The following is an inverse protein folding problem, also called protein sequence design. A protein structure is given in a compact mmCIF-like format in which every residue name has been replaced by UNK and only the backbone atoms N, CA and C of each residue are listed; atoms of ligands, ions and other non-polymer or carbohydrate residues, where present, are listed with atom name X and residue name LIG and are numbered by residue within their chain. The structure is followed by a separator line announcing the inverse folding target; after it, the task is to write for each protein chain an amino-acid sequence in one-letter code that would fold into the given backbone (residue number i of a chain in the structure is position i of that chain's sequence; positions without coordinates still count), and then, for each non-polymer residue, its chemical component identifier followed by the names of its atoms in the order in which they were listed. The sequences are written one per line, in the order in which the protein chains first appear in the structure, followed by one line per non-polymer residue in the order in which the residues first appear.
data_IF_649346651780
#
_entry.id   IF_649346651780
#
_cell.length_a   1.000
_cell.length_b   1.000
_cell.length_c   1.000
_cell.angle_alpha   90.00
_cell.angle_beta   90.00
_cell.angle_gamma   90.00
#
_symmetry.space_group_name_H-M   'P 1'
#
loop_
_entity.id
_entity.type
_entity.pdbx_description
1 polymer ?
#
# COMPACT_ATOMS: atom_id res chain seq x y z
N UNK A 1 6.42 -23.14 10.99
CA UNK A 1 5.24 -23.10 11.25
C UNK A 1 4.18 -23.30 12.89
N UNK A 2 5.11 -24.24 13.18
CA UNK A 2 4.61 -24.80 14.52
C UNK A 2 5.16 -23.61 15.65
N UNK A 3 6.19 -23.08 15.30
CA UNK A 3 6.56 -21.77 15.95
C UNK A 3 5.86 -20.88 16.05
N UNK A 4 5.02 -20.36 15.02
CA UNK A 4 4.05 -19.08 15.09
C UNK A 4 3.08 -19.66 15.83
N UNK A 5 2.22 -20.75 15.39
CA UNK A 5 1.10 -21.19 16.21
C UNK A 5 1.54 -21.44 17.84
N UNK A 6 2.90 -22.00 18.29
CA UNK A 6 3.09 -22.04 19.28
C UNK A 6 3.16 -20.39 20.19
N UNK A 7 3.94 -19.53 19.07
CA UNK A 7 3.59 -18.06 19.57
C UNK A 7 2.25 -17.38 19.87
N UNK A 8 1.62 -17.48 19.02
CA UNK A 8 0.55 -17.36 19.12
C UNK A 8 -0.47 -17.60 20.36
N UNK A 9 0.02 -18.74 20.58
CA UNK A 9 -0.86 -19.79 22.00
C UNK A 9 -0.63 -18.87 23.21
N UNK A 10 1.15 -18.18 23.50
CA UNK A 10 1.60 -17.74 24.63
C UNK A 10 1.61 -16.24 24.44
N UNK A 11 0.89 -15.86 22.90
CA UNK A 11 0.98 -14.58 23.20
C UNK A 11 2.34 -13.52 22.75
N UNK A 12 3.32 -13.86 22.29
CA UNK A 12 4.56 -14.26 21.85
C UNK A 12 5.04 -14.08 20.82
N UNK A 13 3.89 -13.89 19.45
CA UNK A 13 4.00 -13.83 18.06
C UNK A 13 4.95 -11.81 17.77
N UNK A 14 5.24 -11.25 18.71
CA UNK A 14 5.87 -10.15 18.64
C UNK A 14 7.49 -10.82 18.64
N UNK A 15 7.39 -11.48 19.27
CA UNK A 15 8.91 -11.87 19.18
C UNK A 15 9.58 -12.68 17.82
N UNK A 16 8.80 -13.02 16.97
CA UNK A 16 9.34 -13.73 16.08
C UNK A 16 9.13 -12.01 14.75
N UNK A 17 8.55 -11.48 15.15
CA UNK A 17 8.40 -10.54 13.89
C UNK A 17 9.61 -9.85 13.95
N UNK A 18 9.99 -8.98 12.60
CA UNK A 18 11.23 -8.12 12.26
C UNK A 18 10.17 -6.69 12.44
N UNK A 19 11.31 -5.74 13.01
CA UNK A 19 10.83 -4.52 13.36
C UNK A 19 11.58 -3.60 12.43
N UNK A 20 10.99 -2.75 11.62
CA UNK A 20 11.78 -1.48 10.09
C UNK A 20 11.46 -0.22 11.06
N UNK A 21 12.63 0.40 11.20
CA UNK A 21 12.57 1.75 11.43
C UNK A 21 11.51 2.67 10.40
N UNK A 22 11.03 3.29 10.18
CA UNK A 22 10.50 4.03 9.05
C UNK A 22 10.95 5.87 8.60
N UNK A 23 11.43 5.76 7.55
CA UNK A 23 11.62 7.51 7.03
C UNK A 23 10.19 8.04 6.26
N UNK A 24 10.60 9.13 6.02
CA UNK A 24 9.30 10.10 5.24
C UNK A 24 10.06 9.98 3.36
N UNK A 25 9.12 9.27 2.83
CA UNK A 25 9.47 8.84 1.25
C UNK A 25 10.02 7.43 0.85
N UNK A 26 10.37 6.56 2.15
CA UNK A 26 10.39 5.05 2.18
C UNK A 26 8.86 4.27 1.50
N UNK A 27 9.38 3.15 0.62
CA UNK A 27 8.19 2.44 0.25
C UNK A 27 8.22 0.98 0.83
N UNK A 28 7.49 0.02 1.05
CA UNK A 28 8.03 -1.11 1.30
C UNK A 28 6.65 -2.40 0.44
N UNK A 29 7.05 -3.02 -0.48
CA UNK A 29 6.53 -4.08 -0.96
C UNK A 29 6.13 -4.85 -0.01
N UNK A 30 5.24 -5.21 0.25
CA UNK A 30 4.05 -6.47 1.08
C UNK A 30 3.69 -7.17 -0.39
N UNK A 31 4.44 -8.66 -0.07
CA UNK A 31 3.97 -9.89 -0.93
C UNK A 31 3.11 -10.29 -0.38
N UNK A 32 1.62 -11.44 -0.92
CA UNK A 32 0.76 -11.45 -0.58
C UNK A 32 1.23 -13.10 0.73
N UNK A 33 1.04 -12.95 2.18
CA UNK A 33 1.05 -13.79 3.00
C UNK A 33 2.24 -13.72 4.04
N UNK A 34 2.57 -12.41 3.79
CA UNK A 34 3.62 -11.86 4.50
C UNK A 34 3.09 -11.39 5.62
N UNK A 35 3.20 -11.83 6.97
CA UNK A 35 2.62 -11.37 7.93
C UNK A 35 3.52 -9.93 8.62
N UNK A 36 2.54 -8.84 8.27
CA UNK A 36 2.68 -7.23 8.34
C UNK A 36 1.91 -6.23 9.53
N UNK A 37 2.31 -5.41 10.31
CA UNK A 37 1.26 -4.20 10.84
C UNK A 37 2.14 -2.92 10.67
N UNK A 38 1.71 -1.89 10.78
CA UNK A 38 1.71 -0.31 10.50
C UNK A 38 1.69 0.33 12.44
N UNK A 39 3.23 0.54 12.36
CA UNK A 39 3.23 1.19 13.71
C UNK A 39 2.58 2.16 14.06
N UNK A 40 2.65 2.58 15.36
CA UNK A 40 2.03 3.99 15.56
C UNK A 40 2.46 5.04 15.10
N UNK A 41 2.06 6.26 14.78
CA UNK A 41 2.38 7.92 14.33
C UNK A 41 3.36 7.69 12.53
N UNK A 42 2.68 6.74 11.80
CA UNK A 42 3.52 6.82 10.43
C UNK A 42 1.93 7.28 10.09
N UNK A 43 1.93 7.64 8.82
CA UNK A 43 1.20 8.05 7.55
C UNK A 43 1.21 7.51 6.55
N UNK A 44 0.62 6.50 5.85
CA UNK A 44 0.85 5.99 4.90
C UNK A 44 0.01 5.90 3.86
N UNK A 45 0.45 5.94 2.23
CA UNK A 45 -0.55 5.87 1.38
C UNK A 45 -0.43 3.75 0.84
N UNK A 46 -1.54 3.06 1.11
CA UNK A 46 -1.51 2.26 0.67
C UNK A 46 -1.94 1.47 -0.76
N UNK A 47 -1.37 1.03 -1.20
CA UNK A 47 -2.04 0.78 -2.76
C UNK A 47 -1.86 -0.64 -3.01
N UNK A 48 -3.35 -1.61 -2.82
CA UNK A 48 -3.09 -2.99 -2.99
C UNK A 48 -4.13 -3.46 -4.12
N UNK A 49 -4.16 -4.87 -4.28
CA UNK A 49 -5.21 -5.43 -5.81
C UNK A 49 -6.42 -5.60 -4.85
N UNK A 50 -7.44 -5.36 -5.47
CA UNK A 50 -8.99 -5.80 -5.70
C UNK A 50 -9.09 -6.54 -4.72
N UNK A 51 -9.67 -6.90 -3.24
CA UNK A 51 -9.17 -7.78 -2.49
C UNK A 51 -9.44 -7.34 -1.18
N UNK A 52 -10.95 -7.39 -0.98
CA UNK A 52 -11.27 -7.51 0.87
C UNK A 52 -10.68 -8.22 1.84
N UNK A 53 -10.25 -9.51 1.20
CA UNK A 53 -9.67 -10.50 1.92
C UNK A 53 -8.69 -10.01 3.25
N UNK A 54 -9.17 -9.65 4.50
CA UNK A 54 -7.72 -9.27 5.60
C UNK A 54 -7.96 -10.88 6.53
N UNK A 55 -6.91 -11.23 6.93
CA UNK A 55 -6.91 -12.46 7.62
C UNK A 55 -5.92 -12.12 8.65
N UNK A 56 -6.70 -11.84 9.82
CA UNK A 56 -6.11 -11.07 11.35
C UNK A 56 -5.81 -11.97 12.10
N UNK A 57 -4.15 -11.99 11.85
CA UNK A 57 -3.18 -13.12 12.99
C UNK A 57 -3.41 -12.27 14.61
N UNK A 58 -3.10 -11.23 14.79
CA UNK A 58 -2.63 -10.88 16.04
C UNK A 58 -3.90 -9.38 15.92
N UNK A 59 -4.14 -8.79 16.80
CA UNK A 59 -4.69 -7.55 17.09
C UNK A 59 -4.14 -6.65 18.84
N UNK A 60 -3.12 -7.26 19.03
CA UNK A 60 -2.80 -6.10 20.37
C UNK A 60 -3.40 -5.84 21.39
N UNK A 61 -5.52 -6.72 21.15
CA UNK A 61 -6.04 -6.93 21.91
C UNK A 61 -6.89 -5.52 22.20
N UNK A 62 -7.05 -5.05 21.08
CA UNK A 62 -7.65 -4.02 20.62
C UNK A 62 -9.38 -3.91 20.63
N UNK A 63 -9.48 -3.20 21.22
CA UNK A 63 -11.24 -3.11 21.21
C UNK A 63 -11.49 -2.46 20.24
N UNK A 64 -12.63 -2.94 19.21
CA UNK A 64 -13.39 -2.07 18.28
C UNK A 64 -14.52 -0.88 18.51
N UNK A 65 -14.87 -0.38 17.74
CA UNK A 65 -15.76 0.77 18.41
C UNK A 65 -17.07 0.51 19.06
N UNK A 66 -17.73 -1.17 18.33
CA UNK A 66 -18.65 -1.68 19.11
C UNK A 66 -18.68 -2.37 20.37
N UNK A 67 -17.05 -1.77 21.30
CA UNK A 67 -16.70 -2.33 22.50
C UNK A 67 -15.98 -3.91 22.47
N UNK A 68 -15.75 -4.45 21.57
CA UNK A 68 -15.34 -5.60 21.15
C UNK A 68 -14.13 -5.91 21.24
N UNK A 69 -13.21 -6.73 21.25
CA UNK A 69 -12.47 -7.80 20.36
C UNK A 69 -12.73 -6.99 18.94
N UNK A 70 -11.66 -7.12 18.00
CA UNK A 70 -11.78 -7.65 16.50
C UNK A 70 -11.70 -9.11 16.70
N UNK A 71 -12.51 -9.48 15.37
CA UNK A 71 -12.34 -10.96 14.85
C UNK A 71 -10.97 -11.43 14.52
N UNK A 72 -10.62 -12.34 14.95
CA UNK A 72 -9.10 -12.97 14.44
C UNK A 72 -9.43 -14.38 13.77
N UNK A 73 -8.59 -14.35 12.54
CA UNK A 73 -8.52 -15.76 11.11
C UNK A 73 -7.98 -16.01 11.44
N UNK A 74 -7.18 -16.54 12.82
CA UNK A 74 -5.80 -17.43 12.92
C UNK A 74 -5.57 -18.68 12.20
N UNK A 75 -6.91 -19.34 12.47
CA UNK A 75 -6.81 -21.03 11.13
C UNK A 75 -6.58 -20.53 9.66
N UNK A 76 -7.04 -19.78 9.54
CA UNK A 76 -6.97 -18.93 7.78
C UNK A 76 -6.14 -18.41 7.85
N UNK A 77 -5.22 -17.61 8.74
CA UNK A 77 -4.06 -17.45 8.11
C UNK A 77 -3.11 -18.33 8.22
N UNK A 78 -2.48 -19.00 9.18
CA UNK A 78 -2.14 -20.25 8.80
C UNK A 78 -1.55 -20.86 7.45
N UNK A 79 -3.07 -20.78 6.78
CA UNK A 79 -2.90 -21.87 5.63
C UNK A 79 -2.13 -20.72 4.61
N UNK A 80 -2.32 -19.40 4.88
CA UNK A 80 -1.36 -18.61 3.54
C UNK A 80 -0.37 -17.62 3.93
N UNK A 81 -0.05 -17.93 5.38
CA UNK A 81 1.63 -16.94 5.81
C UNK A 81 2.75 -17.82 5.20
N UNK A 82 3.37 -16.50 4.79
CA UNK A 82 4.67 -17.44 4.27
C UNK A 82 5.37 -16.81 5.72
N UNK A 83 6.51 -17.75 5.90
CA UNK A 83 7.18 -17.65 7.28
C UNK A 83 8.70 -17.16 6.95
N UNK A 84 8.99 -16.86 5.56
CA UNK A 84 10.31 -16.63 5.54
C UNK A 84 10.27 -15.28 5.97
N UNK A 85 11.97 -14.84 6.38
CA UNK A 85 11.62 -13.72 6.62
C UNK A 85 11.55 -12.81 5.29
N UNK A 86 10.77 -11.21 5.69
CA UNK A 86 10.69 -10.84 5.16
C UNK A 86 12.16 -9.76 4.34
N UNK A 87 12.35 -9.62 3.60
CA UNK A 87 13.59 -8.42 3.14
C UNK A 87 12.56 -7.44 2.11
N UNK A 88 13.42 -5.98 2.74
CA UNK A 88 12.70 -5.41 1.70
C UNK A 88 12.68 -5.23 0.28
N UNK A 89 11.89 -4.92 -0.40
CA UNK A 89 12.21 -5.24 -2.12
C UNK A 89 12.13 -3.93 -2.64
N UNK A 90 13.27 -3.65 -3.68
CA UNK A 90 13.93 -2.20 -4.04
C UNK A 90 13.78 -2.62 -5.46
N UNK A 91 13.07 -1.22 -5.95
CA UNK A 91 13.02 -1.23 -6.91
C UNK A 91 13.52 -0.14 -7.93
N UNK A 92 14.32 -0.08 -9.09
CA UNK A 92 14.64 0.88 -9.60
C UNK A 92 13.23 2.29 -9.89
N UNK A 93 14.39 3.26 -10.07
CA UNK A 93 13.33 4.69 -9.63
C UNK A 93 13.02 4.79 -11.52
N UNK A 94 11.78 5.31 -11.64
CA UNK A 94 10.58 5.61 -10.45
C UNK A 94 9.86 4.78 -9.69
N UNK A 95 10.25 3.76 -10.22
CA UNK A 95 9.22 2.41 -9.98
C UNK A 95 9.35 2.18 -8.39
N UNK A 96 7.97 1.94 -7.59
CA UNK A 96 8.13 1.71 -5.69
C UNK A 96 7.24 0.65 -5.53
N UNK A 97 6.99 -0.12 -6.59
CA UNK A 97 6.54 -1.39 -6.83
C UNK A 97 5.68 -1.97 -8.21
N UNK A 98 5.80 -3.53 -8.01
CA UNK A 98 4.96 -4.16 -9.33
C UNK A 98 4.66 -5.68 -9.15
N UNK A 99 3.50 -5.66 -9.50
CA UNK A 99 3.59 -7.01 -9.64
C UNK A 99 2.40 -7.49 -10.71
N UNK A 100 1.65 -8.60 -10.77
CA UNK A 100 0.71 -8.86 -11.69
C UNK A 100 -0.38 -8.19 -12.24
N UNK A 101 -0.99 -7.62 -10.88
CA UNK A 101 -2.27 -7.01 -10.49
C UNK A 101 -2.10 -4.98 -10.76
N UNK A 102 -0.56 -4.79 -10.75
CA UNK A 102 -0.56 -3.56 -10.87
C UNK A 102 1.19 -3.10 -10.73
N UNK A 103 1.08 -1.99 -11.60
CA UNK A 103 2.66 -0.79 -11.05
C UNK A 103 2.41 0.42 -10.66
N UNK A 104 3.21 0.41 -9.40
CA UNK A 104 3.55 1.98 -9.05
C UNK A 104 4.44 2.42 -8.76
N UNK A 105 4.50 4.08 -9.20
CA UNK A 105 5.98 4.69 -9.36
C UNK A 105 5.39 6.11 -8.73
N UNK A 106 6.69 6.67 -8.94
CA UNK A 106 6.63 8.22 -7.82
C UNK A 106 6.99 9.15 -9.08
N UNK A 107 6.53 10.17 -9.36
CA UNK A 107 6.94 11.24 -10.19
C UNK A 107 6.57 12.86 -9.50
N UNK A 108 7.64 13.79 -10.13
CA UNK A 108 7.29 15.32 -10.16
C UNK A 108 6.38 15.71 -11.04
N UNK A 109 5.36 16.57 -11.03
CA UNK A 109 4.41 17.48 -11.84
C UNK A 109 5.12 17.76 -12.74
N UNK A 110 6.31 18.74 -12.78
CA UNK A 110 6.98 19.37 -13.25
C UNK A 110 7.39 18.61 -14.41
N UNK A 111 7.83 17.40 -14.49
CA UNK A 111 8.47 16.68 -15.25
C UNK A 111 7.37 15.89 -16.39
N UNK A 112 6.10 16.02 -15.00
CA UNK A 112 5.04 14.95 -16.58
C UNK A 112 3.80 15.76 -16.49
N UNK A 113 4.02 16.64 -17.55
CA UNK A 113 2.60 17.73 -18.01
C UNK A 113 1.44 16.78 -18.04
N UNK A 114 1.91 15.80 -18.54
CA UNK A 114 0.20 15.08 -18.94
C UNK A 114 0.51 13.42 -18.65
N UNK A 115 -0.41 12.95 -18.76
CA UNK A 115 -1.01 11.48 -18.15
C UNK A 115 -2.00 10.84 -18.95
N UNK A 116 -1.96 9.84 -19.74
CA UNK A 116 -2.48 9.09 -20.68
C UNK A 116 -2.57 7.75 -20.13
N UNK A 117 -4.39 7.72 -19.51
CA UNK A 117 -4.43 6.06 -19.50
C UNK A 117 -4.76 5.62 -20.68
N UNK A 118 -4.11 4.12 -20.96
CA UNK A 118 -4.57 3.16 -21.95
C UNK A 118 -5.82 3.05 -22.25
N UNK A 119 -6.36 1.88 -23.56
CA UNK A 119 -7.52 2.42 -23.85
C UNK A 119 -8.21 0.35 -23.07
N UNK A 120 -7.31 -0.17 -22.09
CA UNK A 120 -7.82 -1.44 -21.08
C UNK A 120 -8.43 -1.12 -19.82
N UNK A 121 -7.47 -0.02 -19.38
CA UNK A 121 -7.56 0.07 -18.08
C UNK A 121 -7.43 1.88 -17.53
N UNK A 122 -7.93 1.84 -16.46
CA UNK A 122 -7.77 3.42 -15.62
C UNK A 122 -6.18 3.46 -15.26
N UNK A 123 -6.06 4.84 -14.72
CA UNK A 123 -4.72 5.11 -13.85
C UNK A 123 -5.33 5.74 -12.64
N UNK A 124 -4.62 5.71 -11.64
CA UNK A 124 -5.09 6.29 -10.39
C UNK A 124 -3.33 7.62 -10.23
N UNK A 125 -4.05 8.82 -9.87
CA UNK A 125 -2.87 9.93 -9.28
C UNK A 125 -3.18 10.12 -7.85
N UNK A 126 -2.13 9.52 -7.17
CA UNK A 126 -2.09 10.63 -5.59
C UNK A 126 -1.55 11.03 -5.35
N UNK A 127 -1.74 12.20 -5.25
CA UNK A 127 -0.29 13.44 -4.60
C UNK A 127 0.22 13.09 -3.47
N UNK A 128 1.12 13.26 -3.20
CA UNK A 128 2.12 13.11 -2.01
C UNK A 128 1.96 14.58 -1.63
N UNK A 129 2.70 15.44 -2.13
CA UNK A 129 2.83 16.80 -1.83
C UNK A 129 2.38 17.50 -2.96
N UNK A 130 2.25 18.74 -2.85
CA UNK A 130 2.22 20.13 -3.45
C UNK A 130 0.16 20.72 -3.57
N UNK A 131 0.35 21.32 -4.58
CA UNK A 131 -0.96 21.90 -5.24
C UNK A 131 -0.87 22.06 -6.74
N UNK A 132 -2.27 22.40 -7.40
CA UNK A 132 -2.31 22.68 -8.66
C UNK A 132 -3.59 22.30 -9.27
N UNK A 133 -3.95 21.86 -9.72
CA UNK A 133 -4.75 21.30 -11.22
C UNK A 133 -4.56 19.85 -11.69
N UNK A 134 -5.86 18.71 -11.87
CA UNK A 134 -5.60 17.67 -12.95
C UNK A 134 -6.71 18.41 -13.71
N UNK A 135 -6.71 18.37 -14.86
CA UNK A 135 -7.94 19.19 -16.06
C UNK A 135 -8.37 19.93 -15.68
N UNK A 136 -7.97 21.10 -15.19
CA UNK A 136 -8.28 22.01 -14.50
C UNK A 136 -9.23 21.77 -12.99
N UNK A 137 -9.37 20.88 -12.50
CA UNK A 137 -9.86 20.36 -11.10
C UNK A 137 -8.77 20.85 -10.19
N UNK A 138 -8.79 21.58 -9.40
CA UNK A 138 -7.78 21.70 -7.93
C UNK A 138 -7.30 20.93 -7.50
N UNK A 139 -6.16 20.68 -6.53
CA UNK A 139 -5.85 19.47 -5.80
C UNK A 139 -4.93 20.04 -4.78
N UNK A 140 -4.63 19.47 -3.75
CA UNK A 140 -3.56 18.97 -2.35
C UNK A 140 -2.97 17.61 -1.98
N UNK A 141 -1.98 17.63 -1.24
CA UNK A 141 -1.68 16.28 -0.77
C UNK A 141 -2.52 16.06 -0.34
N UNK A 142 -2.57 14.73 -0.40
CA UNK A 142 -3.41 13.19 -0.45
C UNK A 142 -4.73 13.21 -1.01
N UNK A 143 -5.03 14.32 -2.09
CA UNK A 143 -5.78 13.81 -3.01
C UNK A 143 -5.82 12.98 -3.66
N UNK A 144 -6.71 12.01 -4.28
CA UNK A 144 -6.40 10.78 -5.20
C UNK A 144 -7.52 11.33 -6.71
N UNK A 145 -7.07 11.35 -7.33
CA UNK A 145 -7.80 11.12 -9.08
C UNK A 145 -7.52 10.05 -9.79
N UNK A 146 -9.12 9.40 -10.06
CA UNK A 146 -8.99 8.54 -10.72
C UNK A 146 -9.25 8.64 -12.30
N UNK A 147 -8.59 7.93 -13.50
CA UNK A 147 -8.04 8.48 -14.63
C UNK A 147 -8.88 7.48 -15.74
N UNK A 148 -10.30 7.70 -15.94
CA UNK A 148 -10.46 6.22 -16.65
C UNK A 148 -9.78 5.95 -18.14
N UNK A 149 -9.82 4.64 -18.30
CA UNK A 149 -9.53 4.23 -19.52
C UNK A 149 -9.28 5.28 -20.56
N UNK A 150 -8.65 5.39 -21.69
CA UNK A 150 -8.55 6.23 -23.10
C UNK A 150 -8.29 7.49 -22.64
N UNK A 151 -8.39 8.21 -21.56
CA UNK A 151 -8.74 9.77 -20.96
C UNK A 151 -7.26 9.72 -20.10
N UNK A 152 -6.94 11.32 -20.76
CA UNK A 152 -5.75 12.36 -20.29
C UNK A 152 -6.44 12.97 -19.52
N UNK A 153 -5.11 13.13 -18.01
CA UNK A 153 -4.64 14.16 -16.87
C UNK A 153 -3.91 14.93 -17.41
N UNK A 154 -4.23 16.07 -17.60
CA UNK A 154 -3.28 17.51 -17.92
C UNK A 154 -3.19 18.00 -16.63
N UNK A 155 -1.97 18.00 -15.92
CA UNK A 155 -1.38 18.76 -14.83
C UNK A 155 -0.79 19.22 -14.68
N UNK A 156 -0.99 20.47 -13.57
CA UNK A 156 -0.47 21.52 -13.78
C UNK A 156 -0.14 22.08 -11.71
N UNK A 157 0.96 22.84 -11.78
CA UNK A 157 1.30 22.82 -10.38
C UNK A 157 2.84 22.50 -10.13
N UNK A 158 2.29 22.10 -8.57
CA UNK A 158 3.93 21.74 -8.09
C UNK A 158 3.44 20.40 -7.10
N UNK A 159 4.53 19.54 -7.09
CA UNK A 159 4.50 18.04 -6.21
C UNK A 159 4.52 17.50 -6.59
N UNK A 160 4.98 15.98 -5.85
CA UNK A 160 5.15 14.94 -6.15
C UNK A 160 4.11 13.46 -5.71
N UNK A 161 3.69 13.04 -6.83
CA UNK A 161 2.32 11.78 -7.00
C UNK A 161 3.07 10.43 -7.61
N UNK A 162 2.00 9.65 -6.30
CA UNK A 162 2.19 8.50 -7.23
C UNK A 162 1.54 7.95 -8.42
N UNK A 163 1.87 7.48 -9.48
CA UNK A 163 1.15 6.94 -10.68
C UNK A 163 0.94 5.59 -10.23
N UNK A 164 -0.01 5.14 -10.44
CA UNK A 164 -0.98 3.79 -10.30
C UNK A 164 -1.12 2.99 -11.50
N UNK A 165 -1.17 2.29 -12.36
CA UNK A 165 -1.39 1.58 -13.93
C UNK A 165 -2.02 0.05 -12.91
N UNK A 166 -2.31 -0.51 -14.00
CA UNK A 166 -3.08 -2.04 -14.29
C UNK A 166 -2.80 -2.85 -14.52
N UNK A 167 -1.91 -3.34 -14.50
CA UNK A 167 -1.46 -4.69 -15.21
C UNK A 167 -2.30 -6.06 -15.63
N UNK A 168 -2.34 -6.04 -16.91
CA UNK A 168 -2.71 -6.90 -17.67
C UNK A 168 -2.48 -8.05 -18.20
#
# INVERSE_FOLDING_TARGET
MEEVEKALKEGTILSLLNFFPVEDGENYFIPSGTIHAIGKGVTVIEIQQNSNLTYRLYDYNRIGNDGKPRELHIQKALKVIDTKAYHPISFQEPLIGECKYFSSSVHNVKGIPMIQANKESFISITFLTGEGSVNSIPYKALDTFFIPAGKEAVLNGSGTFVLTTVNR
#
